data_IF_900699843968
#
_entry.id   IF_900699843968
#
_cell.length_a   1.000
_cell.length_b   1.000
_cell.length_c   1.000
_cell.angle_alpha   90.00
_cell.angle_beta   90.00
_cell.angle_gamma   90.00
#
_symmetry.space_group_name_H-M   'P 1'
#
loop_
_entity.id
_entity.type
_entity.pdbx_description
1 polymer ?
#
# COMPACT_ATOMS: atom_id res chain seq x y z
N UNK A 1 64.96 14.78 -57.16
CA UNK A 1 64.31 15.51 -56.79
C UNK A 1 63.72 14.18 -54.87
N UNK A 2 63.67 13.98 -54.02
CA UNK A 2 63.06 13.35 -53.25
C UNK A 2 61.88 13.39 -52.80
N UNK A 3 60.83 12.21 -53.27
CA UNK A 3 59.52 12.39 -52.48
C UNK A 3 59.43 11.67 -51.09
N UNK A 4 59.10 12.39 -50.19
CA UNK A 4 58.55 12.02 -49.19
C UNK A 4 57.49 11.78 -48.82
N UNK A 5 57.52 10.47 -48.70
CA UNK A 5 56.13 9.62 -48.09
C UNK A 5 55.72 9.49 -47.30
N UNK A 6 55.00 10.33 -46.65
CA UNK A 6 54.12 10.32 -45.33
C UNK A 6 53.18 8.97 -45.16
N UNK A 7 53.91 8.30 -44.31
CA UNK A 7 53.40 6.89 -44.01
C UNK A 7 52.11 7.74 -42.73
N UNK A 8 51.16 7.39 -43.30
CA UNK A 8 49.57 7.08 -42.44
C UNK A 8 49.97 6.02 -41.15
N UNK A 9 49.33 6.66 -40.04
CA UNK A 9 49.77 6.46 -38.50
C UNK A 9 48.82 4.87 -38.16
N UNK A 10 48.91 3.93 -37.88
CA UNK A 10 47.77 2.54 -37.92
C UNK A 10 47.17 3.06 -36.71
N UNK A 11 45.95 2.61 -36.50
CA UNK A 11 45.26 2.86 -35.79
C UNK A 11 45.41 1.95 -34.54
N UNK A 12 45.41 2.47 -33.43
CA UNK A 12 45.66 1.58 -31.88
C UNK A 12 44.25 0.71 -32.03
N UNK A 13 44.60 -0.60 -31.19
CA UNK A 13 43.21 -1.41 -31.18
C UNK A 13 42.42 -0.68 -29.72
N UNK A 14 41.16 -0.89 -30.83
CA UNK A 14 40.43 -0.34 -29.64
C UNK A 14 40.20 -1.32 -27.89
N UNK A 15 40.38 -0.79 -27.30
CA UNK A 15 39.87 -1.52 -25.63
C UNK A 15 38.25 -1.82 -25.68
N UNK A 16 38.15 -3.33 -25.45
CA UNK A 16 36.47 -3.35 -25.42
C UNK A 16 35.89 -2.75 -24.28
N UNK A 17 34.93 -2.70 -24.54
CA UNK A 17 33.47 -2.13 -24.09
C UNK A 17 33.63 -2.40 -22.70
N UNK A 18 33.42 -3.18 -22.55
CA UNK A 18 32.73 -4.11 -20.97
C UNK A 18 34.01 -3.71 -19.99
N UNK A 19 35.17 -3.47 -20.82
CA UNK A 19 36.41 -3.13 -19.66
C UNK A 19 36.06 -1.00 -18.87
N UNK A 20 35.22 -0.47 -19.65
CA UNK A 20 34.98 0.63 -19.26
C UNK A 20 34.42 0.51 -17.77
N UNK A 21 35.01 1.29 -16.15
CA UNK A 21 34.39 1.42 -15.16
C UNK A 21 32.94 2.36 -15.20
N UNK A 22 33.18 2.78 -15.94
CA UNK A 22 31.98 3.86 -16.24
C UNK A 22 30.42 3.15 -16.88
N UNK A 23 30.91 2.15 -17.53
CA UNK A 23 29.63 1.15 -18.10
C UNK A 23 28.78 1.03 -17.17
N UNK A 24 29.44 0.15 -16.30
CA UNK A 24 28.93 -0.08 -15.21
C UNK A 24 28.19 0.29 -13.97
N UNK A 25 28.50 2.00 -13.70
CA UNK A 25 27.99 2.49 -13.39
C UNK A 25 26.54 3.22 -14.07
N UNK A 26 26.28 2.85 -15.76
CA UNK A 26 25.16 3.27 -15.95
C UNK A 26 24.40 2.31 -16.14
N UNK A 27 24.92 1.13 -15.83
CA UNK A 27 23.87 0.17 -16.09
C UNK A 27 23.70 -0.16 -14.66
N UNK A 28 24.12 -0.41 -13.69
CA UNK A 28 24.38 -0.40 -12.57
C UNK A 28 23.47 0.19 -11.44
N UNK A 29 23.18 1.65 -12.09
CA UNK A 29 21.97 2.55 -11.11
C UNK A 29 21.03 1.50 -11.93
N UNK A 30 20.43 1.45 -13.45
CA UNK A 30 18.89 0.82 -13.24
C UNK A 30 18.96 -0.46 -12.80
N UNK A 31 20.04 -1.23 -12.67
CA UNK A 31 19.66 -2.78 -12.70
C UNK A 31 19.64 -2.63 -11.23
N UNK A 32 20.32 -1.91 -10.29
CA UNK A 32 19.81 -1.79 -8.85
C UNK A 32 18.71 -1.49 -8.84
N UNK A 33 18.22 -0.77 -9.27
CA UNK A 33 16.41 -0.01 -9.07
C UNK A 33 15.21 -1.58 -9.27
N UNK A 34 15.83 -2.07 -10.28
CA UNK A 34 15.10 -3.50 -10.86
C UNK A 34 15.07 -4.54 -9.30
N UNK A 35 16.35 -4.52 -8.99
CA UNK A 35 16.30 -5.36 -7.85
C UNK A 35 15.64 -4.68 -6.22
N UNK A 36 16.03 -3.45 -6.49
CA UNK A 36 15.23 -2.99 -5.50
C UNK A 36 13.70 -3.54 -5.32
N UNK A 37 12.88 -3.03 -7.00
CA UNK A 37 11.77 -3.09 -6.57
C UNK A 37 11.25 -4.68 -6.69
N UNK A 38 11.64 -6.00 -7.32
CA UNK A 38 11.59 -7.00 -7.12
C UNK A 38 12.14 -7.27 -5.63
N UNK A 39 13.03 -7.09 -4.84
CA UNK A 39 12.61 -7.63 -3.41
C UNK A 39 11.40 -7.14 -2.70
N UNK A 40 10.90 -5.40 -3.00
CA UNK A 40 9.96 -4.79 -2.43
C UNK A 40 8.26 -5.35 -2.55
N UNK A 41 8.53 -5.83 -3.87
CA UNK A 41 7.17 -6.94 -4.31
C UNK A 41 7.04 -8.30 -3.42
N UNK A 42 8.67 -8.67 -3.45
CA UNK A 42 8.37 -10.12 -2.70
C UNK A 42 8.47 -10.10 -1.09
N UNK A 43 8.89 -9.04 -1.04
CA UNK A 43 8.28 -8.67 1.05
C UNK A 43 6.86 -8.41 0.79
N UNK A 44 6.07 -7.77 0.08
CA UNK A 44 4.76 -7.78 -0.08
C UNK A 44 3.78 -8.76 -0.02
N UNK A 45 4.01 -9.52 -0.76
CA UNK A 45 3.35 -10.59 -1.41
C UNK A 45 3.49 -11.92 0.16
N UNK A 46 4.77 -12.49 0.23
CA UNK A 46 5.15 -13.00 1.41
C UNK A 46 4.81 -12.41 2.51
N UNK A 47 4.56 -11.19 2.77
CA UNK A 47 3.90 -10.58 4.14
C UNK A 47 2.54 -10.00 3.77
N UNK A 48 1.56 -10.33 2.94
CA UNK A 48 0.79 -10.09 3.14
C UNK A 48 -0.32 -10.42 3.78
N UNK A 49 -0.73 -9.45 4.47
CA UNK A 49 -1.26 -9.34 6.17
C UNK A 49 -2.63 -10.01 5.80
N UNK A 50 -3.14 -11.55 6.35
CA UNK A 50 -4.32 -11.89 5.86
C UNK A 50 -5.69 -11.10 5.70
N UNK A 51 -6.37 -11.12 4.64
CA UNK A 51 -7.38 -10.03 4.57
C UNK A 51 -8.20 -10.77 5.59
N UNK A 52 -8.75 -10.28 6.22
CA UNK A 52 -9.93 -11.15 7.62
C UNK A 52 -10.70 -10.71 6.11
N UNK A 53 -12.07 -11.35 6.00
CA UNK A 53 -12.83 -11.31 5.00
C UNK A 53 -13.73 -10.21 5.17
N UNK A 54 -14.24 -9.80 4.61
CA UNK A 54 -15.32 -8.85 4.57
C UNK A 54 -16.55 -8.66 5.33
N UNK A 55 -16.42 -10.08 5.36
CA UNK A 55 -17.57 -10.64 6.44
C UNK A 55 -17.00 -10.86 8.02
N UNK A 56 -16.09 -10.49 7.89
CA UNK A 56 -15.53 -10.90 9.51
C UNK A 56 -16.12 -10.24 10.79
N UNK A 57 -16.81 -11.30 11.09
CA UNK A 57 -18.36 -10.79 12.16
C UNK A 57 -18.36 -9.62 12.57
N UNK A 58 -19.09 -8.73 12.84
CA UNK A 58 -19.70 -7.43 13.91
C UNK A 58 -18.37 -7.90 14.89
N UNK A 59 -17.58 -6.97 15.23
CA UNK A 59 -16.70 -7.11 16.71
C UNK A 59 -18.12 -7.23 17.52
N UNK A 60 -18.07 -8.29 18.72
CA UNK A 60 -19.09 -8.36 19.55
C UNK A 60 -19.05 -7.07 20.63
N UNK A 61 -20.79 -6.88 20.86
CA UNK A 61 -20.51 -5.99 21.83
C UNK A 61 -19.95 -6.46 23.35
N UNK A 62 -18.93 -5.72 23.60
CA UNK A 62 -18.39 -6.59 24.67
C UNK A 62 -18.80 -6.83 26.04
N UNK A 63 -20.45 -5.70 26.33
CA UNK A 63 -20.91 -5.40 27.14
C UNK A 63 -22.02 -5.90 27.19
N UNK A 64 -22.44 -7.10 28.16
CA UNK A 64 -23.92 -7.20 28.54
C UNK A 64 -24.70 -6.49 28.31
N UNK A 65 -25.85 -6.76 26.84
CA UNK A 65 -27.00 -5.78 26.52
C UNK A 65 -28.23 -6.02 28.14
N UNK A 66 -28.25 -7.12 28.71
CA UNK A 66 -29.04 -7.06 30.18
C UNK A 66 -28.87 -5.96 30.86
N UNK A 67 -30.15 -5.00 31.21
CA UNK A 67 -30.06 -3.98 31.92
C UNK A 67 -29.72 -2.29 31.68
N UNK A 68 -29.50 -2.54 30.51
CA UNK A 68 -29.22 -1.33 29.94
C UNK A 68 -30.53 -0.64 29.11
N UNK A 69 -30.41 0.37 29.39
CA UNK A 69 -32.19 1.43 28.68
C UNK A 69 -31.51 1.15 27.15
N UNK A 70 -32.92 1.68 26.51
CA UNK A 70 -32.79 1.42 25.14
C UNK A 70 -31.92 2.13 24.82
N UNK A 71 -31.74 3.49 25.24
CA UNK A 71 -30.61 4.49 24.36
C UNK A 71 -29.61 4.14 24.65
N UNK A 72 -28.73 3.46 25.49
CA UNK A 72 -27.49 2.93 25.91
C UNK A 72 -27.36 2.04 25.00
N UNK A 73 -28.95 0.85 24.91
CA UNK A 73 -28.54 -0.39 23.98
C UNK A 73 -27.94 0.06 22.14
N UNK A 74 -28.45 1.23 22.34
CA UNK A 74 -28.55 1.61 20.76
C UNK A 74 -27.13 2.16 20.62
N UNK A 75 -26.53 2.81 21.43
CA UNK A 75 -25.02 3.52 21.63
C UNK A 75 -23.95 2.33 21.71
N UNK A 76 -24.65 1.48 22.29
CA UNK A 76 -23.31 0.15 22.67
C UNK A 76 -23.64 -0.66 21.16
N UNK A 77 -24.13 -0.56 20.34
CA UNK A 77 -24.62 -1.31 19.32
C UNK A 77 -23.58 -0.41 17.89
N UNK A 78 -23.71 1.40 18.44
CA UNK A 78 -23.31 2.17 17.27
C UNK A 78 -21.92 2.18 17.61
N UNK A 79 -21.33 1.87 18.77
CA UNK A 79 -19.88 1.59 18.93
C UNK A 79 -19.28 0.41 18.41
N UNK A 80 -20.30 -0.53 17.82
CA UNK A 80 -18.99 -1.88 16.76
C UNK A 80 -19.26 -1.49 15.40
N UNK A 81 -20.22 -0.46 15.24
CA UNK A 81 -20.27 -0.90 13.06
C UNK A 81 -18.89 0.06 13.03
N UNK A 82 -18.67 -0.57 11.68
CA UNK A 82 -17.75 -0.35 10.72
C UNK A 82 -17.26 0.93 10.86
N UNK A 83 -16.38 1.44 10.74
CA UNK A 83 -15.64 2.94 10.74
C UNK A 83 -16.55 3.72 9.64
N UNK A 84 -16.20 3.05 8.72
CA UNK A 84 -16.83 3.64 7.24
C UNK A 84 -18.45 3.65 7.14
N UNK A 85 -19.00 3.16 8.60
CA UNK A 85 -20.28 3.22 8.17
C UNK A 85 -20.86 4.10 10.05
N UNK A 86 -19.91 3.73 10.67
CA UNK A 86 -19.68 4.92 12.37
C UNK A 86 -20.25 5.97 11.73
N UNK A 87 -19.56 6.79 11.19
CA UNK A 87 -19.54 8.01 10.84
C UNK A 87 -20.61 8.56 9.69
N UNK A 88 -21.35 7.81 9.11
CA UNK A 88 -22.59 8.38 8.48
C UNK A 88 -24.08 8.77 8.55
N UNK A 89 -24.04 10.05 9.28
CA UNK A 89 -24.86 10.70 9.79
C UNK A 89 -26.26 10.29 9.51
N UNK A 90 -26.39 10.14 7.60
CA UNK A 90 -27.66 9.33 7.42
C UNK A 90 -28.16 8.15 7.58
N UNK A 91 -27.11 7.53 8.00
CA UNK A 91 -27.86 6.09 8.68
C UNK A 91 -28.17 6.13 9.91
N UNK A 92 -28.40 6.99 10.95
CA UNK A 92 -28.68 6.65 12.12
C UNK A 92 -29.93 6.24 12.93
N UNK A 93 -30.33 5.32 13.80
CA UNK A 93 -31.22 4.84 14.25
C UNK A 93 -32.01 6.18 15.07
N UNK A 94 -32.97 6.40 14.84
CA UNK A 94 -34.01 7.31 15.67
C UNK A 94 -34.59 6.04 16.12
N UNK A 95 -34.70 6.56 16.96
CA UNK A 95 -35.39 5.98 18.84
C UNK A 95 -36.99 5.92 18.25
N UNK A 96 -37.33 5.19 18.62
CA UNK A 96 -39.36 5.36 18.37
C UNK A 96 -39.66 6.72 19.24
N UNK A 97 -40.48 7.42 19.11
CA UNK A 97 -41.18 8.65 19.47
C UNK A 97 -41.99 7.88 20.52
N UNK A 98 -41.99 8.15 21.75
CA UNK A 98 -42.71 8.19 23.06
C UNK A 98 -44.00 8.61 22.33
N UNK A 99 -44.87 8.13 21.90
CA UNK A 99 -46.97 8.95 22.02
C UNK A 99 -47.36 8.99 22.88
N UNK A 100 -46.34 8.95 23.82
CA UNK A 100 -47.18 9.24 25.52
C UNK A 100 -47.25 10.65 26.15
N UNK A 101 -47.39 11.63 24.78
CA UNK A 101 -48.02 12.85 25.47
C UNK A 101 -49.13 13.44 24.42
N UNK A 102 -49.90 13.02 25.04
CA UNK A 102 -51.37 13.13 24.41
C UNK A 102 -52.21 12.96 25.59
N UNK A 103 -52.10 14.23 26.40
CA UNK A 103 -53.58 14.67 26.73
C UNK A 103 -52.86 16.06 27.75
#
# INVERSE_FOLDING_TARGET
MQTMTTRAPTPAPARPWYREPYLWLVIGGPLVVVIASIVTVTIAVRNADTVLPREAAPARVAAPLEGLSEAERLQAEKAVLPAGVARNHVVSPTLPKDDTQKD
#
